data_IF_335655041570
#
_entry.id   IF_335655041570
#
_cell.length_a   1.000
_cell.length_b   1.000
_cell.length_c   1.000
_cell.angle_alpha   90.00
_cell.angle_beta   90.00
_cell.angle_gamma   90.00
#
_symmetry.space_group_name_H-M   'P 1'
#
loop_
_entity.id
_entity.type
_entity.pdbx_description
1 polymer ?
#
# COMPACT_ATOMS: atom_id res chain seq x y z
N UNK A 1 -28.43 -40.43 -10.31
CA UNK A 1 -28.59 -38.78 -10.07
C UNK A 1 -27.40 -38.67 -9.91
N UNK A 2 -26.72 -37.54 -10.76
CA UNK A 2 -25.37 -37.52 -10.61
C UNK A 2 -25.36 -36.21 -10.11
N UNK A 3 -23.90 -35.78 -9.47
CA UNK A 3 -23.58 -34.37 -9.36
C UNK A 3 -21.93 -34.49 -8.30
N UNK A 4 -21.09 -35.37 -9.26
CA UNK A 4 -19.65 -34.70 -8.85
C UNK A 4 -19.42 -33.15 -7.94
N UNK A 5 -18.75 -32.87 -7.37
CA UNK A 5 -18.12 -31.71 -7.02
C UNK A 5 -16.96 -31.04 -8.29
N UNK A 6 -16.79 -30.70 -9.30
CA UNK A 6 -16.22 -30.03 -10.19
C UNK A 6 -15.16 -29.50 -9.35
N UNK A 7 -13.27 -29.83 -8.96
CA UNK A 7 -12.70 -28.45 -9.13
C UNK A 7 -12.43 -28.08 -9.73
N UNK A 8 -12.86 -26.24 -9.61
CA UNK A 8 -12.30 -25.27 -10.69
C UNK A 8 -10.92 -25.32 -10.55
N UNK A 9 -10.51 -26.02 -11.63
CA UNK A 9 -8.99 -25.76 -12.00
C UNK A 9 -8.94 -24.35 -12.46
N UNK A 10 -7.36 -23.75 -12.23
CA UNK A 10 -6.76 -22.43 -12.53
C UNK A 10 -6.71 -22.51 -14.06
N UNK A 11 -8.06 -21.74 -14.68
CA UNK A 11 -8.05 -21.08 -16.05
C UNK A 11 -6.88 -20.05 -16.28
N UNK A 12 -6.18 -20.53 -17.00
CA UNK A 12 -5.04 -18.77 -18.10
C UNK A 12 -5.94 -17.89 -18.24
N UNK A 13 -5.07 -16.72 -17.40
CA UNK A 13 -5.76 -15.55 -17.78
C UNK A 13 -4.52 -14.74 -18.91
N UNK A 14 -4.24 -15.94 -20.31
CA UNK A 14 -3.94 -14.66 -21.38
C UNK A 14 -4.96 -12.91 -21.18
N UNK A 15 -3.67 -12.21 -20.44
CA UNK A 15 -4.13 -11.13 -20.80
C UNK A 15 -2.89 -9.96 -21.54
N UNK A 16 -3.26 -9.83 -22.79
CA UNK A 16 -2.77 -8.98 -23.48
C UNK A 16 -2.20 -7.74 -23.19
N UNK A 17 -1.13 -7.42 -22.74
CA UNK A 17 -0.15 -5.93 -21.93
C UNK A 17 -1.52 -4.97 -22.60
N UNK A 18 -2.41 -4.71 -21.43
CA UNK A 18 -3.11 -3.30 -21.19
C UNK A 18 -2.38 -2.82 -19.88
N UNK A 19 -1.90 -1.41 -20.62
CA UNK A 19 -1.43 -0.62 -19.24
C UNK A 19 -1.68 -0.35 -18.02
N UNK A 20 -0.97 -0.62 -17.43
CA UNK A 20 -1.27 -1.02 -15.51
C UNK A 20 -2.03 -0.28 -15.19
N UNK A 21 -3.57 -0.16 -15.06
CA UNK A 21 -4.21 0.37 -14.71
C UNK A 21 -4.58 1.34 -13.36
N UNK A 22 -4.08 2.29 -13.61
CA UNK A 22 -3.68 3.77 -12.24
C UNK A 22 -4.71 3.90 -11.20
N UNK A 23 -4.54 3.30 -9.85
CA UNK A 23 -5.22 3.31 -9.18
C UNK A 23 -5.25 4.66 -8.15
N UNK A 24 -6.24 5.23 -7.99
CA UNK A 24 -6.39 6.40 -7.35
C UNK A 24 -7.17 5.75 -5.86
N UNK A 25 -6.13 5.97 -4.67
CA UNK A 25 -6.55 6.03 -3.84
C UNK A 25 -6.30 7.37 -2.51
N UNK A 26 -7.13 7.50 -2.06
CA UNK A 26 -7.05 8.79 -0.77
C UNK A 26 -7.07 8.06 0.52
N UNK A 27 -6.61 8.38 1.11
CA UNK A 27 -5.84 8.06 3.09
C UNK A 27 -6.21 9.26 4.08
N UNK A 28 -6.83 8.62 4.84
CA UNK A 28 -6.70 9.80 6.20
C UNK A 28 -5.81 9.17 7.11
N UNK A 29 -4.67 10.01 7.69
CA UNK A 29 -3.52 9.75 8.44
C UNK A 29 -3.52 10.94 9.52
N UNK A 30 -3.00 10.81 10.80
CA UNK A 30 -2.92 11.25 11.55
C UNK A 30 -1.60 12.81 11.13
N UNK A 31 -2.07 13.34 11.82
CA UNK A 31 -1.04 14.78 11.13
C UNK A 31 0.30 14.85 11.90
N UNK A 32 0.88 13.82 12.50
CA UNK A 32 1.85 13.73 13.00
C UNK A 32 2.83 12.79 11.40
N UNK A 33 2.30 11.69 11.00
CA UNK A 33 1.97 10.41 10.40
C UNK A 33 2.12 11.60 9.13
N UNK A 34 1.47 12.54 8.85
CA UNK A 34 1.46 13.20 7.54
C UNK A 34 2.56 14.11 7.87
N UNK A 35 2.97 14.79 8.78
CA UNK A 35 4.50 15.49 8.82
C UNK A 35 5.61 14.53 8.81
N UNK A 36 5.68 13.51 8.70
CA UNK A 36 6.78 12.33 8.61
C UNK A 36 6.99 12.44 6.88
N UNK A 37 6.05 13.17 5.81
CA UNK A 37 6.34 13.19 4.73
C UNK A 37 7.00 14.04 4.28
N UNK A 38 6.94 15.25 5.27
CA UNK A 38 7.65 16.35 4.64
C UNK A 38 9.05 15.95 5.17
N UNK A 39 9.66 15.43 6.29
CA UNK A 39 10.98 15.00 6.58
C UNK A 39 11.18 14.05 5.72
N UNK A 40 11.11 12.80 4.90
CA UNK A 40 11.31 12.42 4.04
C UNK A 40 11.70 12.57 2.86
N UNK A 41 10.77 13.60 2.48
CA UNK A 41 10.84 14.60 1.33
C UNK A 41 12.14 15.57 1.56
N UNK A 42 12.35 15.97 2.47
CA UNK A 42 13.54 17.16 2.99
C UNK A 42 15.00 16.04 2.76
N UNK A 43 14.98 15.15 3.06
CA UNK A 43 16.16 13.79 3.45
C UNK A 43 16.42 13.43 1.96
N UNK A 44 15.23 12.89 1.13
CA UNK A 44 15.43 12.50 -0.34
C UNK A 44 16.19 13.76 -0.63
N UNK A 45 15.62 15.47 -0.81
CA UNK A 45 16.39 16.89 -1.33
C UNK A 45 17.72 16.74 -0.72
N UNK A 46 18.42 16.02 0.29
CA UNK A 46 19.64 15.83 0.53
C UNK A 46 20.48 14.92 0.03
N UNK A 47 20.20 14.10 -0.39
CA UNK A 47 20.17 13.03 -1.14
C UNK A 47 20.53 12.94 -2.60
N UNK A 48 20.29 14.71 -2.82
CA UNK A 48 19.95 14.57 -4.29
C UNK A 48 18.97 14.46 -5.24
N UNK A 49 18.12 13.68 -4.58
CA UNK A 49 16.89 13.18 -5.33
C UNK A 49 15.75 13.35 -4.73
N UNK A 50 15.09 14.46 -5.46
CA UNK A 50 13.66 15.00 -5.36
C UNK A 50 12.56 13.72 -5.20
N UNK A 51 11.66 13.99 -4.23
CA UNK A 51 10.79 12.59 -4.36
C UNK A 51 9.19 13.13 -4.30
N UNK A 52 8.65 12.36 -5.19
CA UNK A 52 6.86 12.73 -4.98
C UNK A 52 6.24 12.43 -3.66
N UNK A 53 5.21 12.66 -3.07
CA UNK A 53 4.35 11.76 -1.86
C UNK A 53 4.42 10.56 -2.67
N UNK A 54 3.68 10.01 -4.08
CA UNK A 54 3.30 9.25 -4.24
C UNK A 54 4.07 8.13 -4.50
N UNK A 55 5.64 8.51 -4.77
CA UNK A 55 7.12 7.69 -4.82
C UNK A 55 7.44 7.60 -3.29
N UNK A 56 7.31 8.13 -2.44
CA UNK A 56 7.96 7.71 -0.91
C UNK A 56 6.88 6.63 -0.28
N UNK A 57 5.46 6.63 -0.79
CA UNK A 57 4.63 5.98 -0.02
C UNK A 57 4.95 4.28 -0.70
N UNK A 58 5.51 4.28 -2.12
CA UNK A 58 5.22 3.46 -2.38
C UNK A 58 6.49 2.58 -2.21
N UNK A 59 7.42 3.10 -1.80
CA UNK A 59 8.66 3.10 -1.47
C UNK A 59 8.83 2.71 -0.60
N UNK A 60 7.70 2.81 0.65
CA UNK A 60 7.68 2.56 1.96
C UNK A 60 6.52 1.14 2.25
N UNK A 61 5.61 0.95 1.19
CA UNK A 61 5.47 -0.24 0.54
C UNK A 61 6.29 -1.60 0.25
N UNK A 62 7.21 -1.16 -0.54
CA UNK A 62 8.24 -2.10 -1.10
C UNK A 62 9.49 -2.35 0.39
N UNK A 63 9.34 -1.10 0.82
CA UNK A 63 10.75 -1.25 2.31
C UNK A 63 9.93 -2.50 3.57
N UNK A 64 8.39 -2.36 3.80
CA UNK A 64 7.69 -3.06 4.43
C UNK A 64 7.44 -4.45 3.94
N UNK A 65 7.50 -4.79 2.17
CA UNK A 65 7.55 -5.82 1.90
C UNK A 65 8.73 -6.90 2.03
N UNK A 66 9.96 -6.31 2.57
CA UNK A 66 11.07 -7.03 2.71
C UNK A 66 11.47 -7.34 4.02
N UNK A 67 10.40 -7.03 5.12
CA UNK A 67 10.27 -6.94 6.46
C UNK A 67 9.89 -8.72 6.90
N UNK A 68 10.04 -9.54 7.59
CA UNK A 68 9.93 -10.60 8.55
C UNK A 68 8.39 -10.25 8.63
N UNK A 69 7.00 -11.68 8.41
CA UNK A 69 6.23 -11.46 9.24
C UNK A 69 5.88 -10.49 11.03
N UNK A 70 6.97 -11.22 11.87
CA UNK A 70 6.91 -10.39 12.93
C UNK A 70 7.12 -9.26 13.22
N UNK A 71 8.30 -8.88 12.07
CA UNK A 71 9.05 -7.62 12.38
C UNK A 71 7.89 -6.71 11.56
N UNK A 72 7.13 -7.23 10.75
CA UNK A 72 5.50 -6.31 9.77
C UNK A 72 4.75 -6.51 10.94
N UNK A 73 4.64 -7.65 11.99
CA UNK A 73 3.06 -7.00 12.94
C UNK A 73 3.90 -6.24 13.71
N UNK A 74 4.70 -6.28 14.27
CA UNK A 74 5.58 -5.05 15.61
C UNK A 74 5.04 -3.86 14.95
N UNK A 75 5.79 -3.45 13.59
CA UNK A 75 5.68 -2.11 12.90
C UNK A 75 4.40 -1.87 12.97
N UNK A 76 3.50 -2.51 12.66
CA UNK A 76 1.73 -2.38 12.75
C UNK A 76 1.37 -1.93 14.02
N UNK A 77 1.45 -2.77 15.21
CA UNK A 77 1.18 -2.80 16.45
C UNK A 77 1.78 -1.41 17.21
N UNK A 78 2.66 -0.53 16.51
CA UNK A 78 3.41 0.52 17.06
C UNK A 78 2.82 1.65 16.37
N UNK A 79 1.60 1.53 15.55
CA UNK A 79 1.03 2.91 15.08
C UNK A 79 -0.34 3.12 16.06
N UNK A 80 -0.65 4.11 16.26
CA UNK A 80 -1.36 4.65 16.72
C UNK A 80 -2.79 4.88 16.12
N UNK A 81 -3.83 4.23 16.36
CA UNK A 81 -4.86 4.24 16.13
C UNK A 81 -5.82 4.99 15.25
N UNK A 82 -5.89 5.12 14.12
CA UNK A 82 -6.58 6.02 13.29
C UNK A 82 -8.21 6.11 13.84
N UNK A 83 -8.72 6.93 14.20
CA UNK A 83 -10.31 7.16 13.75
C UNK A 83 -10.35 7.20 13.09
N UNK A 84 -11.19 5.91 11.96
CA UNK A 84 -10.95 6.01 10.58
C UNK A 84 -12.29 6.87 10.08
N UNK A 85 -11.86 7.93 10.21
CA UNK A 85 -12.97 9.07 9.35
C UNK A 85 -13.30 8.06 7.67
N UNK A 86 -13.72 7.13 7.28
CA UNK A 86 -13.78 6.49 6.65
C UNK A 86 -15.18 7.34 6.01
N UNK A 87 -15.26 8.20 4.67
CA UNK A 87 -16.46 8.76 4.38
C UNK A 87 -17.50 8.05 4.14
N UNK A 88 -18.46 7.41 5.05
CA UNK A 88 -20.15 7.17 4.28
C UNK A 88 -20.67 7.55 3.31
N UNK A 89 -20.23 6.93 2.19
CA UNK A 89 -20.33 6.31 0.84
C UNK A 89 -21.62 7.32 0.81
N UNK A 90 -21.96 8.42 -0.30
CA UNK A 90 -22.95 8.60 -1.20
C UNK A 90 -23.07 7.72 -2.11
#
# INVERSE_FOLDING_TARGET
MVKQRKSRAAAPMDSVDKPARLVRDSFTMPADDFALVAVMKARALQAQRPAKKSELLRAGLHALSSLSPQALAKALDALAPVKAGRPKKK
#
